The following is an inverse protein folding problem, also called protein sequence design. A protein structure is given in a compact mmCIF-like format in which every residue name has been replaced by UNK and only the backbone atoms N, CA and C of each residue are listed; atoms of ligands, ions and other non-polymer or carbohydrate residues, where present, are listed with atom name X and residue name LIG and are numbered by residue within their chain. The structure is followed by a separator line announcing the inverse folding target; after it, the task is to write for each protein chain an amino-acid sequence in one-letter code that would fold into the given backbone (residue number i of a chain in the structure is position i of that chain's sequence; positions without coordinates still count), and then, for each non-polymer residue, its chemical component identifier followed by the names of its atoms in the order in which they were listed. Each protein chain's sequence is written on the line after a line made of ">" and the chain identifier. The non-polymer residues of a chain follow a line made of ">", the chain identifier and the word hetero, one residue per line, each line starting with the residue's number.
data_IF_513842880159
#
_entry.id   IF_513842880159
#
_cell.length_a   1.000
_cell.length_b   1.000
_cell.length_c   1.000
_cell.angle_alpha   90.00
_cell.angle_beta   90.00
_cell.angle_gamma   90.00
#
_symmetry.space_group_name_H-M   'P 1'
#
loop_
_entity.id
_entity.type
_entity.pdbx_description
1 polymer ?
#
# COMPACT_ATOMS: atom_id res chain seq x y z
N UNK A 1 -17.11 -32.76 -7.60
CA UNK A 1 -16.83 -31.93 -6.94
C UNK A 1 -16.95 -32.19 -4.92
N UNK A 2 -15.85 -32.15 -4.34
CA UNK A 2 -16.14 -33.01 -3.13
C UNK A 2 -16.72 -32.25 -1.74
N UNK A 3 -17.09 -32.61 -0.92
CA UNK A 3 -16.76 -31.60 0.47
C UNK A 3 -15.80 -31.50 1.05
N UNK A 4 -15.66 -29.78 1.94
CA UNK A 4 -14.61 -29.44 2.61
C UNK A 4 -14.26 -30.82 3.57
N UNK A 5 -14.81 -31.73 3.76
CA UNK A 5 -14.34 -32.18 4.77
C UNK A 5 -13.69 -33.61 4.21
N UNK A 6 -14.16 -33.76 3.34
CA UNK A 6 -13.59 -34.92 1.84
C UNK A 6 -12.43 -35.18 1.40
N UNK A 7 -12.22 -33.65 1.39
CA UNK A 7 -11.00 -33.06 0.64
C UNK A 7 -9.88 -32.51 1.65
N UNK A 8 -10.36 -32.35 3.08
CA UNK A 8 -9.62 -32.45 4.61
C UNK A 8 -8.61 -33.47 4.62
N UNK A 9 -9.71 -34.53 4.69
CA UNK A 9 -9.51 -36.04 4.85
C UNK A 9 -8.20 -36.35 3.48
N UNK A 10 -8.03 -36.64 2.37
CA UNK A 10 -7.37 -36.64 1.36
C UNK A 10 -6.22 -36.10 1.53
N UNK A 11 -5.69 -34.75 1.96
CA UNK A 11 -4.76 -33.97 2.14
C UNK A 11 -3.91 -34.26 3.36
N UNK A 12 -5.11 -34.69 4.56
CA UNK A 12 -4.27 -34.59 5.36
C UNK A 12 -4.24 -33.44 6.65
N UNK A 13 -5.32 -32.52 6.19
CA UNK A 13 -5.42 -31.54 6.92
C UNK A 13 -6.78 -30.97 7.33
N UNK A 14 -7.74 -30.21 8.67
CA UNK A 14 -8.91 -30.04 8.56
C UNK A 14 -9.23 -29.11 7.87
N UNK A 15 -10.70 -29.51 7.82
CA UNK A 15 -11.64 -28.44 6.54
C UNK A 15 -11.27 -27.20 7.02
N UNK A 16 -11.57 -26.22 8.33
CA UNK A 16 -11.00 -24.79 8.32
C UNK A 16 -9.98 -24.59 7.65
N UNK A 17 -8.68 -25.60 7.54
CA UNK A 17 -7.64 -25.20 6.77
C UNK A 17 -7.80 -25.58 4.80
N UNK A 18 -8.90 -26.56 4.49
CA UNK A 18 -9.18 -26.39 3.57
C UNK A 18 -9.82 -25.20 3.13
N UNK A 19 -11.02 -24.66 3.87
CA UNK A 19 -11.85 -23.33 3.51
C UNK A 19 -10.70 -22.14 3.65
N UNK A 20 -9.62 -21.94 4.35
CA UNK A 20 -8.64 -21.30 4.23
C UNK A 20 -7.83 -21.59 2.82
N UNK A 21 -7.59 -22.43 2.14
CA UNK A 21 -6.87 -22.88 1.18
C UNK A 21 -8.32 -22.33 -0.13
N UNK A 22 -8.95 -22.58 0.12
CA UNK A 22 -10.01 -22.06 -0.92
C UNK A 22 -10.02 -20.62 -0.84
N UNK A 23 -10.22 -20.03 0.15
CA UNK A 23 -10.20 -18.25 0.18
C UNK A 23 -8.82 -17.85 -0.45
N UNK A 24 -7.40 -18.43 -0.47
CA UNK A 24 -6.53 -17.61 -0.50
C UNK A 24 -6.62 -18.63 -2.16
N UNK A 25 -7.24 -18.95 -2.90
CA UNK A 25 -7.10 -19.93 -4.28
C UNK A 25 -5.92 -20.69 -4.41
N UNK A 26 -5.57 -21.49 -3.40
CA UNK A 26 -5.07 -22.64 -3.50
C UNK A 26 -5.47 -23.67 -3.59
N UNK A 27 -6.74 -23.67 -3.30
CA UNK A 27 -7.52 -24.69 -4.33
C UNK A 27 -8.86 -24.07 -4.89
N UNK A 28 -9.58 -24.86 -6.07
CA UNK A 28 -10.34 -24.35 -7.13
C UNK A 28 -11.86 -24.82 -5.84
N UNK A 29 -12.72 -23.86 -5.76
CA UNK A 29 -13.58 -24.56 -5.68
C UNK A 29 -14.88 -23.26 -5.29
N UNK A 30 -16.29 -23.75 -5.37
CA UNK A 30 -17.29 -22.57 -5.24
C UNK A 30 -17.89 -22.57 -4.24
N UNK A 31 -18.53 -21.76 -3.95
CA UNK A 31 -19.22 -22.10 -2.65
C UNK A 31 -20.30 -21.72 -3.26
N UNK A 32 -21.29 -22.75 -2.75
CA UNK A 32 -22.84 -23.38 -3.17
C UNK A 32 -23.77 -23.05 -1.58
N UNK A 33 -24.35 -21.84 -1.89
CA UNK A 33 -25.24 -21.48 -0.04
C UNK A 33 -24.28 -21.40 0.78
N UNK A 34 -24.32 -22.49 2.32
CA UNK A 34 -23.79 -22.44 3.42
C UNK A 34 -22.89 -23.13 2.73
N UNK A 35 -22.43 -24.08 2.03
CA UNK A 35 -21.59 -25.39 1.95
C UNK A 35 -20.25 -25.03 0.76
N UNK A 36 -19.11 -25.19 1.18
CA UNK A 36 -18.22 -25.13 0.00
C UNK A 36 -18.28 -26.29 -0.80
N UNK A 37 -17.96 -26.38 -2.35
CA UNK A 37 -17.85 -27.52 -3.05
C UNK A 37 -16.24 -27.65 -3.61
N UNK A 38 -15.58 -28.35 -3.15
CA UNK A 38 -14.01 -28.45 -3.81
C UNK A 38 -13.91 -29.05 -5.08
N UNK A 39 -13.46 -28.53 -6.02
CA UNK A 39 -12.63 -29.16 -7.19
C UNK A 39 -11.76 -30.27 -7.11
N UNK A 40 -11.75 -31.69 -7.79
CA UNK A 40 -11.24 -32.69 -7.11
C UNK A 40 -10.15 -32.79 -7.92
N UNK A 41 -9.90 -32.89 -9.10
CA UNK A 41 -8.61 -32.33 -9.68
C UNK A 41 -7.65 -31.01 -8.91
N UNK A 42 -8.39 -30.23 -8.38
CA UNK A 42 -7.30 -29.51 -7.42
C UNK A 42 -6.69 -29.68 -6.15
N UNK A 43 -7.69 -30.73 -5.94
CA UNK A 43 -7.19 -31.02 -4.82
C UNK A 43 -6.06 -32.39 -4.87
N UNK A 44 -6.51 -33.28 -6.44
CA UNK A 44 -4.96 -34.48 -6.58
C UNK A 44 -4.28 -33.71 -7.33
N UNK A 45 -4.09 -32.39 -8.16
CA UNK A 45 -3.06 -31.52 -8.00
C UNK A 45 -2.68 -31.61 -6.88
N UNK A 46 -2.47 -30.78 -6.47
CA UNK A 46 -2.55 -30.55 -4.95
C UNK A 46 -1.13 -31.52 -4.08
N UNK A 47 -2.05 -32.71 -3.92
CA UNK A 47 -1.37 -34.04 -3.56
C UNK A 47 -0.12 -34.39 -4.25
N UNK A 48 -0.52 -34.12 -5.93
CA UNK A 48 1.42 -34.40 -6.44
C UNK A 48 2.24 -33.47 -6.50
N UNK A 49 2.13 -32.50 -5.99
CA UNK A 49 2.78 -31.23 -5.53
C UNK A 49 2.86 -30.72 -4.05
N UNK A 50 3.69 -31.38 -3.16
CA UNK A 50 3.33 -31.52 -2.32
C UNK A 50 4.28 -29.99 -1.52
N UNK A 51 3.32 -28.78 -1.05
CA UNK A 51 4.37 -27.53 -0.82
C UNK A 51 4.98 -28.03 0.32
N UNK A 52 6.25 -28.21 0.86
CA UNK A 52 7.13 -28.26 1.67
C UNK A 52 6.32 -27.76 2.99
N UNK A 53 5.75 -29.09 4.06
CA UNK A 53 5.13 -28.17 5.05
C UNK A 53 6.45 -27.39 6.04
N UNK A 54 6.06 -25.64 6.04
CA UNK A 54 6.62 -25.29 7.00
C UNK A 54 5.73 -24.03 7.25
N UNK A 55 6.10 -23.27 8.32
CA UNK A 55 5.42 -22.23 8.48
C UNK A 55 5.22 -21.02 6.68
N UNK A 56 3.93 -20.76 6.34
CA UNK A 56 4.29 -20.27 4.81
C UNK A 56 4.91 -18.71 5.42
N UNK A 57 6.30 -18.90 4.53
CA UNK A 57 6.95 -17.64 5.16
C UNK A 57 6.14 -16.60 4.98
N UNK A 58 5.83 -15.57 5.95
CA UNK A 58 5.07 -14.63 6.28
C UNK A 58 5.75 -13.95 4.65
N UNK A 59 4.77 -13.67 3.49
CA UNK A 59 5.02 -12.70 2.71
C UNK A 59 5.66 -11.35 3.68
N UNK A 60 7.00 -11.38 4.05
CA UNK A 60 7.64 -10.23 4.44
C UNK A 60 6.64 -9.04 3.90
N UNK A 61 5.48 -8.61 5.13
CA UNK A 61 5.30 -7.56 4.65
C UNK A 61 5.73 -6.78 4.41
N UNK A 62 6.60 -5.93 3.24
CA UNK A 62 7.85 -5.76 3.14
C UNK A 62 7.98 -4.85 4.76
N UNK A 63 9.08 -5.38 5.31
CA UNK A 63 9.27 -4.79 6.46
C UNK A 63 9.47 -3.21 6.87
N UNK A 64 8.37 -3.23 7.24
CA UNK A 64 8.24 -1.34 7.32
C UNK A 64 9.29 -0.96 6.83
N UNK A 65 9.58 -0.56 5.79
CA UNK A 65 10.40 0.09 4.63
C UNK A 65 11.13 0.93 5.70
N UNK A 66 12.57 -0.23 6.20
CA UNK A 66 13.08 1.06 7.35
C UNK A 66 12.95 2.64 6.51
N UNK A 67 12.66 3.30 7.22
CA UNK A 67 12.09 4.99 6.58
C UNK A 67 13.75 5.53 5.82
N UNK A 68 13.35 5.76 4.36
CA UNK A 68 14.65 5.46 3.52
C UNK A 68 15.89 6.15 4.54
N UNK A 69 16.86 5.74 4.37
CA UNK A 69 18.06 6.53 5.55
C UNK A 69 18.38 8.19 4.77
N UNK A 70 18.25 8.72 5.83
CA UNK A 70 18.12 10.33 5.43
C UNK A 70 19.35 10.57 4.26
N UNK A 71 18.47 11.37 3.33
CA UNK A 71 18.92 11.45 2.34
C UNK A 71 18.94 13.03 2.01
N UNK A 72 20.05 13.31 2.47
CA UNK A 72 19.62 15.63 2.44
C UNK A 72 19.68 15.45 0.51
N UNK A 73 20.30 15.04 0.05
CA UNK A 73 19.98 15.03 -1.16
C UNK A 73 18.42 14.88 -2.17
N UNK A 74 18.05 14.13 -1.68
CA UNK A 74 16.48 13.67 -1.40
C UNK A 74 15.57 15.00 -1.05
N UNK A 75 15.98 15.60 0.08
CA UNK A 75 15.35 16.46 0.90
C UNK A 75 15.48 17.94 -0.10
N UNK A 76 16.88 18.10 -0.59
CA UNK A 76 16.99 19.40 -1.51
C UNK A 76 16.34 19.32 -2.36
N UNK A 77 16.44 18.39 -3.25
CA UNK A 77 15.04 18.10 -4.42
C UNK A 77 13.74 18.39 -4.46
N UNK A 78 13.01 17.85 -2.95
CA UNK A 78 11.96 18.26 -2.81
C UNK A 78 11.63 19.70 -2.05
N UNK A 79 12.41 20.23 -1.61
CA UNK A 79 12.75 21.71 -1.46
C UNK A 79 12.49 22.76 -3.02
N UNK A 80 13.26 22.24 -3.56
CA UNK A 80 13.51 23.01 -5.02
C UNK A 80 12.27 22.85 -5.90
N UNK A 81 11.67 21.54 -5.40
CA UNK A 81 10.77 21.72 -6.76
C UNK A 81 9.37 22.52 -6.22
N UNK A 82 8.89 22.64 -4.78
CA UNK A 82 8.63 23.02 -3.85
C UNK A 82 8.67 24.82 -4.29
N UNK A 83 9.31 25.08 -3.95
CA UNK A 83 10.04 26.48 -4.41
C UNK A 83 9.59 26.85 -5.79
N UNK A 84 9.79 25.84 -6.89
CA UNK A 84 9.13 26.26 -8.46
C UNK A 84 7.80 26.28 -8.00
N UNK A 85 7.02 25.69 -8.11
CA UNK A 85 5.89 24.96 -7.96
C UNK A 85 4.90 25.89 -6.88
N UNK A 86 5.73 27.02 -6.14
CA UNK A 86 4.60 27.43 -4.75
C UNK A 86 5.71 29.19 -4.02
N UNK A 87 6.65 28.86 -4.99
CA UNK A 87 6.54 30.56 -4.43
C UNK A 87 6.26 31.64 -5.33
N UNK A 88 5.56 31.27 -6.16
CA UNK A 88 4.87 32.53 -7.43
C UNK A 88 3.79 32.58 -6.52
N UNK A 89 3.04 33.31 -7.59
CA UNK A 89 1.39 33.84 -7.19
C UNK A 89 0.62 33.03 -6.62
N UNK A 90 0.51 33.21 -5.15
CA UNK A 90 -0.52 32.32 -4.16
C UNK A 90 -1.53 31.02 -4.88
N UNK A 91 -0.66 30.10 -4.53
CA UNK A 91 -1.09 28.87 -5.28
C UNK A 91 -2.44 28.38 -4.81
N UNK A 92 -3.28 29.65 -5.59
CA UNK A 92 -4.42 28.64 -5.01
C UNK A 92 -5.22 27.73 -6.32
N UNK A 93 -4.78 27.73 -7.85
CA UNK A 93 -4.22 26.75 -8.50
C UNK A 93 -3.85 25.55 -8.01
N UNK A 94 -2.72 25.30 -6.96
CA UNK A 94 -2.19 24.37 -5.96
C UNK A 94 -3.04 23.75 -5.44
N UNK A 95 -3.89 24.45 -4.69
CA UNK A 95 -5.41 24.04 -3.98
C UNK A 95 -6.42 23.82 -4.31
N UNK A 96 -6.46 24.25 -5.41
CA UNK A 96 -8.01 23.45 -6.18
C UNK A 96 -7.25 22.11 -7.03
N UNK A 97 -6.08 22.11 -6.75
CA UNK A 97 -5.65 20.84 -7.85
C UNK A 97 -5.46 19.79 -6.95
N UNK A 98 -5.49 20.24 -5.42
CA UNK A 98 -4.75 19.32 -4.08
C UNK A 98 -6.03 17.79 -4.25
N UNK A 99 -5.56 16.85 -3.80
CA UNK A 99 -6.62 15.53 -4.31
C UNK A 99 -6.89 15.23 -2.69
N UNK A 100 -6.77 16.06 -1.62
CA UNK A 100 -6.93 16.05 -0.39
C UNK A 100 -7.21 17.13 1.02
N UNK A 101 -7.93 17.23 1.69
CA UNK A 101 -8.17 18.86 2.31
C UNK A 101 -6.70 18.45 2.96
N UNK A 102 -5.70 17.68 3.32
CA UNK A 102 -4.36 17.63 4.10
C UNK A 102 -3.35 18.29 3.08
N UNK A 103 -3.60 18.30 1.72
CA UNK A 103 -2.36 18.41 0.38
C UNK A 103 -2.94 19.81 0.52
N UNK A 104 -4.20 20.43 0.37
CA UNK A 104 -4.42 21.54 0.36
C UNK A 104 -3.44 22.45 1.33
N UNK A 105 -3.53 21.97 2.83
CA UNK A 105 -3.08 22.89 3.70
C UNK A 105 -2.04 22.67 3.82
N UNK A 106 -1.24 21.54 3.63
CA UNK A 106 0.31 21.92 3.32
C UNK A 106 0.58 22.83 2.06
N UNK A 107 0.18 22.59 1.12
CA UNK A 107 0.45 24.04 -0.05
C UNK A 107 0.06 24.73 0.40
N UNK A 108 -0.60 25.28 1.36
CA UNK A 108 -1.05 26.67 1.73
C UNK A 108 0.01 27.32 2.68
N UNK A 109 0.74 25.82 3.91
CA UNK A 109 1.72 26.44 4.79
C UNK A 109 3.11 26.59 4.12
N UNK A 110 3.19 26.03 2.51
CA UNK A 110 4.80 26.23 2.30
C UNK A 110 4.73 27.38 1.61
N UNK A 111 3.60 27.52 0.29
CA UNK A 111 3.34 28.93 -0.34
C UNK A 111 3.97 30.12 0.99
N UNK A 112 3.27 30.45 2.27
CA UNK A 112 3.34 31.57 3.24
C UNK A 112 4.58 31.07 3.19
N UNK A 113 5.47 30.47 3.85
CA UNK A 113 6.43 30.31 4.32
C UNK A 113 7.68 30.93 3.29
N UNK A 114 7.62 30.94 1.91
CA UNK A 114 8.06 31.23 0.70
C UNK A 114 8.13 32.95 0.44
N UNK A 115 6.60 33.21 0.61
CA UNK A 115 6.20 34.52 0.65
C UNK A 115 6.71 35.31 2.42
N UNK A 116 6.87 34.86 3.26
CA UNK A 116 7.46 35.26 4.17
C UNK A 116 9.05 35.69 4.47
N UNK A 117 9.86 34.38 3.40
CA UNK A 117 10.98 34.91 3.15
C UNK A 117 11.50 35.75 1.75
N UNK A 118 10.65 35.85 1.51
CA UNK A 118 10.79 36.75 0.59
C UNK A 118 10.38 38.27 0.97
N UNK A 119 9.30 38.58 1.89
CA UNK A 119 8.83 39.86 2.39
C UNK A 119 10.49 40.10 2.78
N UNK A 120 10.87 38.98 3.99
CA UNK A 120 11.68 39.05 4.77
C UNK A 120 13.13 39.86 3.75
N UNK A 121 13.49 38.86 3.24
CA UNK A 121 15.09 39.89 2.32
C UNK A 121 14.54 40.67 1.33
N UNK A 122 13.49 41.50 1.31
CA UNK A 122 12.95 42.63 0.79
C UNK A 122 13.29 43.91 1.69
N UNK A 123 12.87 43.06 2.89
CA UNK A 123 13.07 44.51 4.49
C UNK A 123 14.74 44.54 4.59
N UNK A 124 15.72 43.42 4.23
CA UNK A 124 16.66 43.51 4.62
C UNK A 124 17.37 44.10 3.13
N UNK A 125 17.21 44.33 2.75
CA UNK A 125 16.88 45.28 0.87
C UNK A 125 17.23 46.17 1.33
N UNK A 126 16.25 46.77 2.25
CA UNK A 126 15.81 48.25 2.42
C UNK A 126 14.63 48.62 1.84
N UNK A 127 13.92 48.18 1.30
CA UNK A 127 12.89 48.30 -0.07
C UNK A 127 11.50 48.87 0.97
N UNK A 128 11.25 48.17 2.33
CA UNK A 128 10.24 48.74 3.19
C UNK A 128 10.76 49.54 4.33
#
# INVERSE_FOLDING_TARGET
>A
MISTSEAGERLGVSAARVRALLDAGALRGAKIGRTWAVDEASVAARLASPVQPGRPRRKRAAAPTEPPAFEPEALHRLYDGCREQLAGSFGVDAVRAARTPEEARFYMAVASFFLQERQRALIDEGVF
#
